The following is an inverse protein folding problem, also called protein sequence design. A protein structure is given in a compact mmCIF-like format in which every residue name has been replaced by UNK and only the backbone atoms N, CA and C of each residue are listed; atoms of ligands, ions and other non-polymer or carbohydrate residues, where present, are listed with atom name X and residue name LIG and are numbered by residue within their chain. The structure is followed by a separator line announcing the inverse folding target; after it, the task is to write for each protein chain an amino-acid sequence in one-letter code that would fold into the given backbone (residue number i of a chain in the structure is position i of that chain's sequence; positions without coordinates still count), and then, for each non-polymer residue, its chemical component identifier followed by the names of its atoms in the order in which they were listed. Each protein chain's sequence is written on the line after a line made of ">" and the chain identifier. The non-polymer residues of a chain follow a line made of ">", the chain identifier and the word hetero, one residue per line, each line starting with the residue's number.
data_IF_365378113746
#
_entry.id   IF_365378113746
#
_cell.length_a   1.000
_cell.length_b   1.000
_cell.length_c   1.000
_cell.angle_alpha   90.00
_cell.angle_beta   90.00
_cell.angle_gamma   90.00
#
_symmetry.space_group_name_H-M   'P 1'
#
loop_
_entity.id
_entity.type
_entity.pdbx_description
1 polymer ?
#
# COMPACT_ATOMS: atom_id res chain seq x y z
N UNK A 1 42.70 20.91 26.13
CA UNK A 1 43.55 21.23 25.37
C UNK A 1 43.28 20.24 24.10
N UNK A 2 43.47 21.10 22.95
CA UNK A 2 43.06 20.17 21.60
C UNK A 2 41.69 20.46 21.19
N UNK A 3 41.04 21.19 19.99
CA UNK A 3 41.80 22.15 19.59
C UNK A 3 41.82 21.06 18.12
N UNK A 4 41.38 20.97 17.28
CA UNK A 4 40.45 21.06 15.38
C UNK A 4 39.55 21.45 14.93
N UNK A 5 38.53 22.30 14.00
CA UNK A 5 39.72 22.72 13.52
C UNK A 5 39.31 22.51 12.11
N UNK A 6 38.10 23.23 11.32
CA UNK A 6 37.50 23.44 10.22
C UNK A 6 37.73 24.41 9.19
N UNK A 7 38.35 24.51 8.58
CA UNK A 7 38.04 25.28 7.08
C UNK A 7 37.19 25.53 6.44
N UNK A 8 35.89 25.48 6.32
CA UNK A 8 34.89 26.36 5.56
C UNK A 8 35.38 27.01 4.97
N UNK A 9 35.94 26.76 3.50
CA UNK A 9 35.81 27.89 2.25
C UNK A 9 34.42 28.25 0.99
N UNK A 10 34.60 29.51 0.96
CA UNK A 10 33.34 30.16 0.44
C UNK A 10 33.41 30.16 -1.19
N UNK A 11 32.14 29.25 -2.24
CA UNK A 11 32.27 30.52 -3.26
C UNK A 11 32.62 31.61 -3.89
N UNK A 12 33.01 32.01 -4.76
CA UNK A 12 32.03 32.82 -5.49
C UNK A 12 31.38 31.83 -7.46
N UNK A 13 30.71 32.50 -7.46
CA UNK A 13 30.00 34.05 -8.35
C UNK A 13 29.20 33.63 -9.70
N UNK A 14 28.48 34.79 -9.56
CA UNK A 14 27.57 35.40 -10.39
C UNK A 14 26.15 34.75 -11.10
N UNK A 15 25.14 35.37 -11.13
CA UNK A 15 24.40 36.26 -11.87
C UNK A 15 24.31 36.67 -13.44
N UNK A 16 23.40 36.15 -14.37
CA UNK A 16 22.73 36.90 -15.28
C UNK A 16 21.94 36.05 -16.72
N UNK A 17 20.71 36.22 -16.51
CA UNK A 17 19.30 37.00 -16.74
C UNK A 17 19.91 37.67 -18.49
N UNK A 18 19.55 36.89 -19.16
CA UNK A 18 18.26 37.56 -20.20
C UNK A 18 17.53 36.51 -21.59
N UNK A 19 15.99 36.91 -21.61
CA UNK A 19 15.79 37.19 -22.59
C UNK A 19 15.80 35.96 -24.27
N UNK A 20 14.00 35.62 -24.41
CA UNK A 20 12.71 36.01 -24.94
C UNK A 20 12.38 35.47 -25.32
N UNK A 21 10.62 35.44 -25.52
CA UNK A 21 9.60 35.37 -26.17
C UNK A 21 10.00 34.62 -27.76
N UNK A 22 8.88 33.45 -27.63
CA UNK A 22 8.60 33.21 -28.89
C UNK A 22 6.78 32.29 -28.48
N UNK A 23 5.86 33.15 -28.49
CA UNK A 23 4.28 32.64 -28.69
C UNK A 23 4.24 31.36 -30.10
N UNK A 24 3.54 30.09 -29.61
CA UNK A 24 2.81 29.96 -30.81
C UNK A 24 1.76 28.86 -30.25
N UNK A 25 0.67 29.69 -30.53
CA UNK A 25 -0.92 29.49 -30.71
C UNK A 25 -1.18 28.06 -31.30
N UNK A 26 -1.52 26.85 -30.83
CA UNK A 26 -2.49 26.12 -31.65
C UNK A 26 -3.15 25.09 -30.93
N UNK A 27 -4.28 25.36 -30.93
CA UNK A 27 -5.61 24.85 -31.28
C UNK A 27 -5.94 23.47 -31.64
N UNK A 28 -5.70 21.90 -31.24
CA UNK A 28 -6.77 21.21 -31.81
C UNK A 28 -7.73 20.29 -30.78
N UNK A 29 -8.46 19.92 -30.95
CA UNK A 29 -9.79 19.46 -30.49
C UNK A 29 -9.72 18.24 -29.91
N UNK A 30 -9.96 18.01 -28.49
CA UNK A 30 -10.15 16.44 -28.33
C UNK A 30 -11.20 15.69 -27.97
N UNK A 31 -11.81 14.69 -28.43
CA UNK A 31 -13.10 13.97 -28.33
C UNK A 31 -14.10 13.83 -26.81
N UNK A 32 -14.79 14.34 -26.45
CA UNK A 32 -15.93 14.17 -25.62
C UNK A 32 -15.52 12.02 -25.17
N UNK A 33 -15.23 12.17 -24.14
CA UNK A 33 -15.72 10.28 -23.44
C UNK A 33 -15.61 10.24 -22.05
N UNK A 34 -15.70 11.41 -20.98
CA UNK A 34 -15.45 11.30 -19.82
C UNK A 34 -16.75 11.80 -18.43
N UNK A 35 -17.53 12.51 -19.10
CA UNK A 35 -18.63 12.98 -17.97
C UNK A 35 -19.21 12.80 -16.94
N UNK A 36 -19.71 11.15 -17.34
CA UNK A 36 -20.86 10.34 -16.82
C UNK A 36 -19.85 9.88 -15.05
N UNK A 37 -18.78 9.11 -15.50
CA UNK A 37 -18.42 8.90 -14.05
C UNK A 37 -18.00 9.76 -13.18
N UNK A 38 -17.42 11.05 -13.50
CA UNK A 38 -16.81 11.93 -12.59
C UNK A 38 -17.89 12.59 -11.56
N UNK A 39 -19.37 12.53 -12.63
CA UNK A 39 -20.43 13.58 -11.66
C UNK A 39 -20.70 12.51 -10.90
N UNK A 40 -20.73 11.09 -10.95
CA UNK A 40 -21.41 10.52 -9.70
C UNK A 40 -20.23 10.41 -8.28
N UNK A 41 -19.44 10.82 -8.41
CA UNK A 41 -18.30 10.89 -7.22
C UNK A 41 -18.01 11.83 -6.32
N UNK A 42 -18.64 13.25 -7.22
CA UNK A 42 -18.54 14.75 -7.12
C UNK A 42 -19.50 15.00 -5.74
N UNK A 43 -21.01 13.89 -6.56
CA UNK A 43 -22.17 13.93 -5.96
C UNK A 43 -21.83 13.05 -4.05
N UNK A 44 -21.12 11.92 -4.29
CA UNK A 44 -20.89 11.43 -3.14
C UNK A 44 -19.69 12.00 -2.04
N UNK A 45 -19.16 12.86 -2.23
CA UNK A 45 -18.07 13.76 -1.33
C UNK A 45 -18.72 14.64 -1.07
N UNK A 46 -19.65 15.74 -1.65
CA UNK A 46 -20.18 17.10 -1.90
C UNK A 46 -21.45 16.66 -0.99
N UNK A 47 -22.19 15.45 -1.00
CA UNK A 47 -23.37 15.22 0.04
C UNK A 47 -22.63 15.16 1.57
N UNK A 48 -21.55 14.05 1.79
CA UNK A 48 -21.39 13.70 2.61
C UNK A 48 -20.88 15.14 3.81
N UNK A 49 -19.97 16.42 2.88
CA UNK A 49 -19.82 17.20 3.60
C UNK A 49 -20.63 18.26 3.83
N UNK A 50 -21.77 18.63 2.71
CA UNK A 50 -23.11 18.91 2.72
C UNK A 50 -23.48 18.35 3.82
N UNK A 51 -23.55 17.25 4.43
CA UNK A 51 -24.52 16.95 5.33
C UNK A 51 -24.07 17.39 6.86
N UNK A 52 -22.70 16.82 6.70
CA UNK A 52 -22.31 17.36 8.06
C UNK A 52 -22.69 19.06 7.96
N UNK A 53 -22.61 19.93 7.42
CA UNK A 53 -22.32 21.24 7.42
C UNK A 53 -23.82 21.67 7.64
N UNK A 54 -25.14 20.62 7.20
CA UNK A 54 -26.27 21.17 6.88
C UNK A 54 -26.69 20.56 8.30
N UNK A 55 -26.10 19.68 9.47
CA UNK A 55 -26.29 19.30 10.45
C UNK A 55 -25.70 19.79 11.48
N UNK A 56 -24.97 21.25 11.63
CA UNK A 56 -24.56 22.01 11.98
C UNK A 56 -25.00 23.60 11.46
N UNK A 57 -25.07 24.05 10.32
CA UNK A 57 -25.82 25.36 10.11
C UNK A 57 -27.60 24.92 10.11
N UNK A 58 -28.21 24.00 10.38
CA UNK A 58 -29.39 24.28 10.42
C UNK A 58 -29.20 23.81 11.55
N UNK A 59 -29.69 24.63 12.93
CA UNK A 59 -31.04 24.66 14.17
C UNK A 59 -31.99 23.52 13.02
N UNK A 60 -31.89 22.25 13.17
CA UNK A 60 -33.27 21.64 12.69
C UNK A 60 -34.03 21.52 13.90
N UNK A 61 -34.63 22.57 14.19
CA UNK A 61 -36.20 22.64 14.97
C UNK A 61 -36.56 21.50 15.00
N UNK A 62 -37.50 21.34 16.21
CA UNK A 62 -37.90 19.79 16.17
C UNK A 62 -38.97 19.09 15.41
N UNK A 63 -39.09 19.99 14.19
CA UNK A 63 -40.29 19.48 13.31
C UNK A 63 -40.24 18.47 12.22
N UNK A 64 -39.27 18.52 11.51
CA UNK A 64 -39.08 18.04 10.27
C UNK A 64 -38.92 16.12 10.52
N UNK A 65 -39.92 15.75 10.92
CA UNK A 65 -39.84 13.77 11.17
C UNK A 65 -39.32 12.88 9.99
N UNK A 66 -39.63 13.25 8.78
CA UNK A 66 -38.98 12.66 7.65
C UNK A 66 -37.87 12.95 7.24
N UNK A 67 -37.33 14.39 7.11
CA UNK A 67 -35.85 14.40 7.41
C UNK A 67 -34.74 14.17 7.82
N UNK A 68 -35.48 13.89 9.47
CA UNK A 68 -34.48 13.37 10.08
C UNK A 68 -34.38 11.25 10.27
N UNK A 69 -35.35 11.13 9.56
CA UNK A 69 -35.87 9.69 9.02
C UNK A 69 -35.15 9.69 7.97
N UNK A 70 -35.39 10.94 6.35
CA UNK A 70 -34.01 10.53 5.52
C UNK A 70 -32.67 10.31 6.03
N UNK A 71 -32.24 11.15 6.75
CA UNK A 71 -31.30 11.21 7.32
C UNK A 71 -30.42 10.32 7.99
N UNK A 72 -30.97 9.51 8.87
CA UNK A 72 -31.02 8.28 9.45
C UNK A 72 -30.74 6.56 8.11
N UNK A 73 -32.09 6.98 7.63
CA UNK A 73 -31.74 5.88 6.77
C UNK A 73 -30.48 6.14 5.62
N UNK A 74 -29.58 7.20 5.11
CA UNK A 74 -28.85 7.41 4.31
C UNK A 74 -27.21 7.48 5.26
N UNK A 75 -27.17 7.65 6.62
CA UNK A 75 -26.42 7.31 7.90
C UNK A 75 -26.54 5.66 7.64
N UNK A 76 -27.55 4.78 7.56
CA UNK A 76 -28.08 3.30 7.78
C UNK A 76 -27.34 2.85 6.49
N UNK A 77 -28.00 3.67 5.20
CA UNK A 77 -27.07 2.92 4.40
C UNK A 77 -25.80 3.16 4.00
N UNK A 78 -25.19 4.55 4.36
CA UNK A 78 -23.61 4.30 4.39
C UNK A 78 -22.71 3.78 5.61
N UNK A 79 -23.79 3.54 6.83
CA UNK A 79 -22.75 2.54 7.60
C UNK A 79 -22.24 0.76 7.55
N UNK A 80 -21.37 0.81 7.03
CA UNK A 80 -20.37 -0.33 6.20
C UNK A 80 -20.32 -0.19 5.34
N UNK A 81 -19.75 0.68 4.64
CA UNK A 81 -19.57 1.10 3.67
C UNK A 81 -17.52 0.88 3.42
N UNK A 82 -17.30 -0.22 2.73
CA UNK A 82 -15.74 -0.16 2.41
C UNK A 82 -15.16 -0.35 1.17
N UNK A 83 -14.40 0.66 1.15
CA UNK A 83 -13.92 0.77 -0.39
C UNK A 83 -12.24 0.91 -0.01
N UNK A 84 -11.85 0.48 -0.94
CA UNK A 84 -10.08 -0.03 -1.23
C UNK A 84 -9.35 0.55 -2.62
N UNK A 85 -8.82 1.88 -2.02
CA UNK A 85 -7.96 2.29 -3.44
C UNK A 85 -6.79 1.54 -3.47
N UNK A 86 -6.49 0.77 -4.50
CA UNK A 86 -5.55 -0.42 -5.21
C UNK A 86 -5.26 -0.18 -6.50
N UNK A 87 -4.03 -0.69 -6.38
CA UNK A 87 -3.42 -1.49 -7.58
C UNK A 87 -3.08 -2.67 -7.67
N UNK A 88 -3.47 -3.50 -8.97
CA UNK A 88 -3.36 -5.01 -8.88
C UNK A 88 -1.04 -5.35 -8.51
N UNK A 89 -1.27 -6.24 -8.28
CA UNK A 89 0.71 -6.17 -8.45
C UNK A 89 1.11 -5.32 -7.02
N UNK A 90 0.59 -4.35 -6.17
CA UNK A 90 0.76 -3.95 -5.20
C UNK A 90 1.13 -5.04 -3.75
N UNK A 91 1.60 -5.12 -3.53
CA UNK A 91 2.51 -6.18 -2.07
C UNK A 91 1.40 -5.81 -0.84
N UNK A 92 1.80 -3.95 -1.06
CA UNK A 92 1.39 -3.55 0.52
C UNK A 92 -0.42 -3.16 0.09
N UNK A 93 -0.82 -3.18 -0.90
CA UNK A 93 -2.42 -3.25 -0.81
C UNK A 93 -2.59 -5.07 -1.05
N UNK A 94 -2.03 -6.25 -1.61
CA UNK A 94 -2.64 -7.40 -1.12
C UNK A 94 -2.52 -7.43 0.39
N UNK A 95 -2.06 -6.69 1.49
CA UNK A 95 -1.75 -7.02 2.78
C UNK A 95 -3.77 -6.87 2.88
N UNK A 96 -4.09 -5.90 2.62
CA UNK A 96 -5.28 -4.94 2.71
C UNK A 96 -6.42 -6.02 2.26
N UNK A 97 -6.11 -6.64 1.21
CA UNK A 97 -7.10 -7.60 0.50
C UNK A 97 -7.08 -8.92 1.12
N UNK A 98 -6.51 -9.28 1.33
CA UNK A 98 -6.19 -10.62 2.19
C UNK A 98 -6.52 -10.64 3.55
N UNK A 99 -6.18 -9.34 4.62
CA UNK A 99 -6.88 -9.05 5.59
C UNK A 99 -8.68 -8.69 5.42
N UNK A 100 -8.73 -8.21 4.43
CA UNK A 100 -10.79 -7.96 4.09
C UNK A 100 -10.69 -9.32 4.10
N UNK A 101 -10.45 -10.46 3.20
CA UNK A 101 -11.16 -11.66 3.06
C UNK A 101 -10.59 -12.78 3.56
N UNK A 102 -9.90 -13.05 4.42
CA UNK A 102 -9.14 -13.23 6.35
C UNK A 102 -10.71 -12.51 7.06
N UNK A 103 -11.55 -11.43 6.94
CA UNK A 103 -12.42 -11.42 7.73
C UNK A 103 -13.45 -11.41 7.07
N UNK A 104 -13.68 -11.68 6.11
CA UNK A 104 -14.70 -11.83 4.64
C UNK A 104 -15.70 -10.53 5.04
N UNK A 105 -15.08 -9.75 4.79
CA UNK A 105 -15.71 -8.09 4.75
C UNK A 105 -15.92 -7.70 3.31
N UNK A 106 -17.11 -7.75 2.98
CA UNK A 106 -17.21 -7.15 1.57
C UNK A 106 -16.61 -5.87 1.55
N UNK A 107 -16.64 -5.48 0.36
CA UNK A 107 -15.13 -4.05 0.09
C UNK A 107 -15.49 -3.74 -1.87
N UNK A 108 -15.26 -2.67 -1.91
CA UNK A 108 -14.80 -2.23 -3.48
C UNK A 108 -13.81 -1.77 -3.70
N UNK A 109 -13.83 -2.56 -4.41
CA UNK A 109 -12.20 -2.37 -5.06
C UNK A 109 -11.96 -1.44 -5.98
N UNK A 110 -11.30 -0.12 -5.85
CA UNK A 110 -10.91 1.06 -7.42
C UNK A 110 -9.67 0.84 -7.44
N UNK A 111 -9.82 1.11 -8.44
CA UNK A 111 -7.80 0.90 -9.16
C UNK A 111 -7.57 1.81 -9.70
N UNK A 112 -6.13 2.41 -8.59
CA UNK A 112 -5.75 3.54 -9.43
C UNK A 112 -4.56 3.50 -10.56
N UNK A 113 -4.82 4.25 -11.13
CA UNK A 113 -3.55 4.31 -12.06
C UNK A 113 -2.26 5.40 -11.22
N UNK A 114 -0.86 4.83 -11.33
CA UNK A 114 -0.03 5.65 -10.90
C UNK A 114 0.35 6.63 -11.14
N UNK A 115 0.40 6.61 -12.62
CA UNK A 115 0.64 7.41 -13.37
C UNK A 115 0.26 8.98 -13.52
N UNK A 116 -1.15 8.62 -13.24
CA UNK A 116 -2.16 10.11 -13.25
C UNK A 116 -3.50 9.76 -11.91
N UNK A 117 -2.37 9.80 -10.52
CA UNK A 117 -3.12 9.62 -9.51
C UNK A 117 -4.28 10.04 -9.36
N UNK A 118 -5.96 10.19 -8.79
CA UNK A 118 -7.24 10.09 -8.58
C UNK A 118 -7.11 11.54 -8.11
N UNK A 119 -8.11 12.30 -8.02
CA UNK A 119 -7.99 12.94 -7.23
C UNK A 119 -9.15 12.73 -5.73
N UNK A 120 -9.19 10.94 -6.27
CA UNK A 120 -10.08 10.95 -4.52
C UNK A 120 -8.69 10.28 -3.67
N UNK A 121 -7.88 9.86 -4.64
CA UNK A 121 -6.75 9.31 -4.06
C UNK A 121 -5.82 10.74 -3.05
N UNK A 122 -5.93 11.59 -3.89
CA UNK A 122 -4.96 13.08 -3.35
C UNK A 122 -5.75 13.41 -2.00
N UNK A 123 -6.97 13.23 -2.16
CA UNK A 123 -7.94 13.58 -1.23
C UNK A 123 -8.17 12.93 0.10
N UNK A 124 -7.45 11.86 -0.16
CA UNK A 124 -7.88 10.58 1.36
C UNK A 124 -6.44 10.81 1.57
N UNK A 125 -5.47 10.91 1.14
CA UNK A 125 -4.21 10.55 1.53
C UNK A 125 -3.64 11.61 0.96
N UNK A 126 -3.51 12.55 1.72
CA UNK A 126 -3.09 14.48 1.08
C UNK A 126 -1.28 13.86 1.81
N UNK A 127 -1.00 13.17 2.40
CA UNK A 127 0.36 13.93 3.09
C UNK A 127 0.89 12.57 2.17
N UNK A 128 0.96 11.29 1.72
CA UNK A 128 1.65 10.70 1.00
C UNK A 128 1.21 10.02 -0.08
N UNK A 129 -0.10 10.70 -1.07
CA UNK A 129 -0.30 10.47 -1.55
C UNK A 129 -0.36 9.20 -2.54
N UNK A 130 -0.74 8.05 -1.85
CA UNK A 130 -0.08 6.41 -1.66
C UNK A 130 -1.02 5.44 -2.10
N UNK A 131 -0.87 4.58 -2.46
CA UNK A 131 -1.99 3.71 -1.93
C UNK A 131 -1.18 2.37 -1.43
N UNK A 132 -1.83 1.36 -0.32
CA UNK A 132 -3.58 1.60 -0.34
C UNK A 132 -3.95 2.63 0.49
N UNK A 133 -5.38 3.04 0.30
CA UNK A 133 -6.08 3.80 1.09
C UNK A 133 -7.16 2.78 1.47
N UNK A 134 -7.54 2.68 2.51
CA UNK A 134 -8.37 2.22 3.35
C UNK A 134 -9.84 2.92 3.63
N UNK A 135 -11.36 3.45 2.71
CA UNK A 135 -12.50 4.30 3.07
C UNK A 135 -13.02 3.59 3.87
N UNK A 136 -13.33 3.52 5.72
CA UNK A 136 -14.38 2.89 5.84
C UNK A 136 -15.76 4.32 6.22
N UNK A 137 -16.67 4.19 6.09
CA UNK A 137 -17.61 4.75 6.39
C UNK A 137 -17.50 6.68 5.66
N UNK A 138 -16.72 6.44 4.77
CA UNK A 138 -16.30 7.66 4.04
C UNK A 138 -14.64 8.60 4.80
N UNK A 139 -14.19 7.71 5.95
CA UNK A 139 -13.38 7.62 6.85
C UNK A 139 -11.66 7.63 5.85
N UNK A 140 -10.60 8.17 5.38
CA UNK A 140 -9.54 7.40 5.06
C UNK A 140 -8.70 6.68 6.08
N UNK A 141 -8.18 5.83 6.59
CA UNK A 141 -7.09 4.99 6.89
C UNK A 141 -5.71 4.75 5.64
N UNK A 142 -4.70 5.42 6.07
CA UNK A 142 -3.51 4.93 5.35
C UNK A 142 -2.40 4.04 5.78
N UNK A 143 -0.98 3.66 5.20
CA UNK A 143 -0.53 2.84 5.23
C UNK A 143 -1.26 1.42 5.76
N UNK A 144 -0.37 0.11 5.00
CA UNK A 144 -0.57 -0.72 5.11
C UNK A 144 -1.04 -1.87 5.84
N UNK A 145 0.01 -1.76 7.38
CA UNK A 145 0.03 -2.54 8.10
C UNK A 145 -0.98 -1.31 9.23
N UNK A 146 -1.04 -0.12 8.84
CA UNK A 146 -1.87 0.26 9.84
C UNK A 146 -3.80 0.22 9.71
N UNK A 147 -3.65 0.13 8.23
CA UNK A 147 -5.00 -0.84 7.69
C UNK A 147 -5.46 -1.84 8.35
N UNK A 148 -4.56 -2.66 8.30
CA UNK A 148 -4.52 -4.50 8.71
C UNK A 148 -4.86 -4.55 10.22
N UNK A 149 -4.28 -3.59 10.80
CA UNK A 149 -4.41 -3.16 12.35
C UNK A 149 -5.92 -2.81 12.84
N UNK A 150 -5.95 -1.46 11.92
CA UNK A 150 -7.28 -1.28 12.02
C UNK A 150 -8.46 -2.08 11.59
N UNK A 151 -8.51 -2.91 10.65
CA UNK A 151 -9.50 -4.09 10.38
C UNK A 151 -9.59 -5.22 11.80
N UNK A 152 -8.04 -5.33 11.76
CA UNK A 152 -8.41 -6.34 13.12
C UNK A 152 -9.59 -5.78 13.94
N UNK A 153 -9.13 -4.51 14.74
CA UNK A 153 -10.05 -3.81 15.67
C UNK A 153 -10.99 -3.65 15.29
N UNK A 154 -11.74 -3.03 14.66
CA UNK A 154 -12.96 -2.68 14.17
C UNK A 154 -13.92 -3.93 13.84
N UNK A 155 -13.32 -5.02 13.46
CA UNK A 155 -14.24 -5.81 13.20
C UNK A 155 -13.61 -7.18 14.43
N UNK A 156 -13.06 -6.83 15.56
CA UNK A 156 -12.65 -7.86 16.73
C UNK A 156 -14.09 -8.97 17.40
N UNK A 157 -15.11 -8.84 16.83
CA UNK A 157 -16.25 -9.78 16.73
C UNK A 157 -15.39 -11.51 15.72
N UNK A 158 -14.38 -10.84 14.63
CA UNK A 158 -13.75 -12.18 13.43
C UNK A 158 -12.39 -12.17 14.27
N UNK A 159 -11.85 -14.01 13.93
CA UNK A 159 -10.66 -14.37 14.33
C UNK A 159 -9.25 -13.05 13.67
N UNK A 160 -8.95 -13.10 15.14
CA UNK A 160 -7.73 -12.04 15.24
C UNK A 160 -6.74 -12.04 14.40
N UNK A 161 -6.04 -11.45 13.63
CA UNK A 161 -5.07 -11.43 13.25
C UNK A 161 -3.37 -11.07 14.03
N UNK A 162 -4.04 -10.43 15.00
CA UNK A 162 -2.94 -10.06 16.22
C UNK A 162 -2.69 -10.82 17.32
N UNK A 163 -1.82 -11.49 17.98
CA UNK A 163 -1.71 -12.07 19.63
C UNK A 163 -2.41 -11.27 20.31
N UNK A 164 -3.34 -11.85 21.64
CA UNK A 164 -4.17 -11.08 22.03
C UNK A 164 -2.94 -10.44 23.83
N UNK A 165 -2.01 -11.77 23.62
CA UNK A 165 -0.73 -11.31 24.35
C UNK A 165 0.09 -10.30 23.94
N UNK A 166 0.07 -8.93 24.97
CA UNK A 166 1.07 -7.96 24.90
C UNK A 166 2.19 -8.36 24.28
N UNK A 167 2.97 -8.66 24.59
CA UNK A 167 4.78 -9.50 24.17
C UNK A 167 4.14 -9.70 22.78
N UNK A 168 3.88 -11.23 22.42
CA UNK A 168 3.81 -11.73 21.34
C UNK A 168 2.55 -10.76 20.36
N UNK A 169 1.93 -9.70 20.64
CA UNK A 169 1.61 -8.56 19.68
C UNK A 169 2.94 -7.70 19.58
N UNK A 170 3.72 -6.92 20.48
CA UNK A 170 4.83 -6.32 19.77
C UNK A 170 6.04 -6.84 19.57
N UNK A 171 5.80 -8.36 19.10
CA UNK A 171 7.15 -9.64 18.43
C UNK A 171 6.26 -9.12 17.23
N UNK A 172 5.05 -9.14 17.02
CA UNK A 172 4.25 -9.41 15.56
C UNK A 172 4.88 -7.78 15.24
N UNK A 173 4.38 -6.95 15.31
CA UNK A 173 4.52 -5.60 14.47
C UNK A 173 6.24 -5.58 14.74
N UNK A 174 7.02 -5.80 15.42
CA UNK A 174 8.62 -5.95 14.94
C UNK A 174 8.69 -6.22 13.97
N UNK A 175 8.25 -7.39 13.43
CA UNK A 175 8.75 -8.41 12.01
C UNK A 175 8.01 -8.11 11.27
N UNK A 176 6.60 -7.28 11.50
CA UNK A 176 5.91 -6.33 10.02
C UNK A 176 6.96 -5.18 10.04
N UNK A 177 7.58 -4.66 10.83
CA UNK A 177 8.44 -3.21 10.60
C UNK A 177 9.31 -3.93 10.14
N UNK A 178 10.36 -4.95 10.45
CA UNK A 178 11.24 -5.19 9.72
C UNK A 178 11.35 -5.70 8.17
N UNK A 179 10.17 -6.50 8.18
CA UNK A 179 9.38 -6.63 6.61
C UNK A 179 9.88 -4.98 5.74
N UNK A 180 9.36 -4.31 6.56
CA UNK A 180 8.90 -2.65 5.57
C UNK A 180 10.31 -2.35 5.70
N UNK A 181 10.75 -2.08 6.98
CA UNK A 181 11.81 -1.40 6.69
C UNK A 181 13.39 -1.75 6.07
N UNK A 182 13.58 -2.99 6.24
CA UNK A 182 14.52 -3.76 5.69
C UNK A 182 14.49 -4.42 4.54
N UNK A 183 13.57 -5.45 4.28
CA UNK A 183 13.17 -6.42 3.45
C UNK A 183 12.63 -6.29 2.40
N UNK A 184 11.69 -4.73 2.42
CA UNK A 184 11.09 -4.69 1.04
C UNK A 184 12.39 -3.23 0.31
N UNK A 185 13.14 -2.71 1.10
CA UNK A 185 13.64 -1.96 0.38
C UNK A 185 15.19 -2.08 0.08
N UNK A 186 15.98 -3.41 0.54
CA UNK A 186 16.40 -4.08 -0.08
C UNK A 186 16.39 -4.49 -1.53
N UNK A 187 15.33 -5.30 -1.62
CA UNK A 187 14.38 -6.14 -2.44
C UNK A 187 14.78 -4.90 -3.36
N UNK A 188 13.63 -3.55 -3.13
CA UNK A 188 13.92 -2.85 -4.20
C UNK A 188 14.74 -2.63 -5.04
N UNK A 189 15.92 -2.45 -4.39
CA UNK A 189 17.49 -1.85 -4.74
C UNK A 189 17.85 -2.28 -5.71
N UNK A 190 17.28 -4.12 -5.90
CA UNK A 190 17.95 -5.10 -7.35
C UNK A 190 17.05 -4.32 -9.02
N UNK A 191 16.12 -3.68 -9.03
CA UNK A 191 15.34 -2.79 -10.06
C UNK A 191 15.84 -1.83 -9.84
N UNK A 192 15.66 -0.71 -8.46
CA UNK A 192 15.64 0.50 -8.54
C UNK A 192 17.13 1.18 -8.19
N UNK A 193 18.31 0.57 -7.89
CA UNK A 193 19.64 0.74 -7.81
C UNK A 193 20.29 0.33 -8.83
N UNK A 194 21.92 0.91 -9.07
CA UNK A 194 22.79 0.43 -10.31
C UNK A 194 23.74 0.37 -8.90
N UNK A 195 25.47 -0.53 -9.78
CA UNK A 195 26.55 -0.45 -9.38
C UNK A 195 26.93 -0.72 -7.99
N UNK A 196 27.32 -0.95 -6.75
CA UNK A 196 27.84 -1.61 -5.61
C UNK A 196 26.15 -1.53 -5.07
N UNK A 197 25.26 -0.51 -5.13
CA UNK A 197 24.03 -1.02 -3.87
C UNK A 197 23.32 -1.73 -4.46
N UNK A 198 23.51 -1.77 -5.59
CA UNK A 198 22.45 -2.92 -6.23
C UNK A 198 23.20 -4.63 -5.93
N UNK A 199 24.47 -4.33 -6.37
CA UNK A 199 25.51 -6.07 -5.81
C UNK A 199 25.73 -5.81 -4.10
N UNK A 200 24.94 -4.62 -3.48
CA UNK A 200 25.26 -5.25 -2.05
C UNK A 200 23.79 -5.68 -1.40
N UNK A 201 22.61 -5.31 -2.16
CA UNK A 201 21.64 -5.29 -1.70
C UNK A 201 20.91 -7.28 -2.06
N UNK A 202 22.08 -7.72 -2.94
CA UNK A 202 21.66 -8.72 -3.22
C UNK A 202 21.64 -9.96 -2.35
N UNK A 203 23.05 -9.53 -1.87
CA UNK A 203 23.79 -10.28 -0.83
C UNK A 203 22.92 -10.46 0.69
N UNK A 204 22.39 -9.01 0.95
CA UNK A 204 21.22 -8.32 2.11
C UNK A 204 20.26 -8.68 2.12
N UNK A 205 19.49 -9.20 0.95
CA UNK A 205 18.26 -9.55 0.62
C UNK A 205 18.47 -10.79 0.96
N UNK A 206 19.30 -12.09 0.93
CA UNK A 206 19.80 -13.50 0.98
C UNK A 206 19.27 -13.18 2.56
N UNK A 207 20.35 -12.59 3.36
CA UNK A 207 20.51 -11.92 4.75
C UNK A 207 18.91 -11.99 5.15
N UNK A 208 18.26 -10.55 4.89
CA UNK A 208 16.96 -10.77 5.53
C UNK A 208 15.89 -12.12 5.16
N UNK A 209 16.16 -12.79 3.87
CA UNK A 209 15.25 -13.83 4.16
C UNK A 209 15.92 -14.88 4.84
N UNK A 210 17.32 -15.11 5.65
CA UNK A 210 17.69 -16.13 6.43
C UNK A 210 17.17 -15.79 7.81
N UNK A 211 17.21 -14.64 8.17
CA UNK A 211 16.84 -13.86 9.31
C UNK A 211 14.95 -14.14 9.22
N UNK A 212 14.35 -14.04 8.62
CA UNK A 212 12.97 -14.42 8.64
C UNK A 212 12.81 -15.81 9.07
N UNK A 213 13.50 -16.93 7.77
CA UNK A 213 13.56 -18.41 8.14
C UNK A 213 13.99 -18.80 9.68
N UNK A 214 14.90 -17.85 10.28
CA UNK A 214 15.18 -18.54 11.28
C UNK A 214 14.24 -18.05 12.46
N UNK A 215 13.43 -16.81 12.28
CA UNK A 215 12.38 -16.60 13.05
C UNK A 215 11.20 -17.81 12.53
N UNK A 216 10.73 -17.95 11.07
CA UNK A 216 9.42 -18.91 11.43
C UNK A 216 10.18 -20.38 12.03
N UNK A 217 10.91 -20.56 11.81
CA UNK A 217 11.77 -22.35 12.92
C UNK A 217 11.46 -23.29 12.16
N UNK A 218 10.34 -23.91 13.09
CA UNK A 218 9.54 -25.14 12.86
C UNK A 218 7.79 -24.81 12.82
N UNK A 219 7.57 -23.52 13.04
CA UNK A 219 6.17 -22.76 13.40
C UNK A 219 5.94 -23.83 11.84
N UNK A 220 4.35 -23.77 12.21
CA UNK A 220 3.93 -23.90 10.37
C UNK A 220 3.54 -22.53 9.65
N UNK A 221 3.14 -21.20 10.60
CA UNK A 221 3.07 -20.06 10.35
C UNK A 221 3.62 -19.15 11.21
N UNK A 222 4.17 -17.98 11.21
CA UNK A 222 4.55 -16.94 12.02
C UNK A 222 3.81 -16.70 13.34
N UNK A 223 2.36 -16.92 13.34
CA UNK A 223 1.70 -16.83 14.05
C UNK A 223 1.45 -18.10 14.79
N UNK A 224 2.59 -18.84 15.12
CA UNK A 224 2.90 -20.34 15.48
C UNK A 224 1.99 -21.45 14.41
N UNK A 225 0.45 -21.81 15.30
CA UNK A 225 -0.25 -22.52 14.70
C UNK A 225 -1.43 -22.50 13.50
N UNK A 226 -1.62 -20.71 13.63
CA UNK A 226 -2.63 -20.11 12.82
C UNK A 226 -1.82 -18.91 12.23
N UNK A 227 -2.77 -18.68 10.65
CA UNK A 227 -2.17 -17.36 9.82
C UNK A 227 -2.45 -16.07 10.58
N UNK A 228 -1.23 -15.28 10.37
CA UNK A 228 -1.56 -13.83 11.53
C UNK A 228 -0.74 -12.86 10.52
N UNK A 229 -0.51 -11.46 11.48
CA UNK A 229 0.04 -10.71 11.30
C UNK A 229 1.13 -10.41 10.48
N UNK A 230 1.95 -11.20 10.68
CA UNK A 230 3.24 -11.35 10.43
C UNK A 230 3.58 -12.58 8.76
N UNK A 231 2.57 -12.96 8.80
CA UNK A 231 2.59 -14.20 7.99
C UNK A 231 1.96 -13.56 6.62
N UNK A 232 0.82 -12.68 6.93
CA UNK A 232 0.24 -11.53 6.14
C UNK A 232 1.12 -10.51 5.37
N UNK A 233 1.61 -9.86 6.03
CA UNK A 233 3.02 -9.04 6.14
C UNK A 233 3.85 -9.47 4.96
N UNK A 234 4.03 -10.49 5.41
CA UNK A 234 5.28 -11.25 4.01
C UNK A 234 5.02 -11.55 3.03
N UNK A 235 3.50 -12.47 3.18
CA UNK A 235 3.44 -13.38 2.27
C UNK A 235 2.95 -12.60 0.96
N UNK A 236 2.37 -11.12 0.90
CA UNK A 236 2.03 -10.08 -0.10
C UNK A 236 3.26 -10.18 -0.91
N UNK A 237 4.52 -10.14 -0.21
CA UNK A 237 5.47 -10.32 -1.33
C UNK A 237 6.07 -11.58 -1.94
N UNK A 238 5.31 -12.58 -1.49
CA UNK A 238 5.67 -13.91 -2.60
C UNK A 238 5.44 -13.92 -4.15
N UNK A 239 4.92 -12.58 -4.75
CA UNK A 239 4.03 -12.10 -6.23
C UNK A 239 5.56 -11.83 -6.28
N UNK A 240 6.86 -11.27 -5.32
CA UNK A 240 7.77 -10.64 -6.02
C UNK A 240 8.93 -11.90 -5.57
N UNK A 241 8.83 -13.06 -5.24
CA UNK A 241 10.09 -14.01 -5.52
C UNK A 241 10.68 -14.29 -6.38
N UNK A 242 10.13 -14.53 -7.78
CA UNK A 242 10.48 -15.05 -8.62
C UNK A 242 11.12 -13.36 -9.26
N UNK A 243 10.85 -12.52 -9.02
CA UNK A 243 11.72 -11.26 -9.11
C UNK A 243 13.00 -10.96 -8.48
N UNK A 244 12.77 -11.09 -7.68
CA UNK A 244 13.91 -11.51 -6.17
C UNK A 244 15.24 -12.41 -7.20
N UNK A 245 14.82 -13.55 -7.28
CA UNK A 245 15.53 -15.01 -8.21
C UNK A 245 16.14 -14.31 -8.59
N UNK A 246 15.49 -13.93 -10.13
CA UNK A 246 15.60 -13.41 -11.49
C UNK A 246 16.26 -12.44 -11.27
N UNK A 247 16.55 -11.25 -10.51
CA UNK A 247 17.53 -10.32 -10.44
C UNK A 247 18.31 -10.34 -9.39
N UNK A 248 17.93 -11.26 -8.31
CA UNK A 248 19.02 -11.63 -7.42
C UNK A 248 20.13 -12.80 -8.06
N UNK A 249 20.17 -13.66 -8.72
CA UNK A 249 20.58 -14.44 -9.43
C UNK A 249 21.16 -15.78 -8.30
N UNK A 250 19.88 -16.18 -7.62
CA UNK A 250 19.66 -17.02 -6.44
C UNK A 250 18.37 -17.43 -6.33
N UNK A 251 18.20 -19.01 -5.50
CA UNK A 251 17.12 -19.54 -5.65
C UNK A 251 16.60 -19.34 -4.23
N UNK A 252 15.34 -19.76 -4.30
CA UNK A 252 14.24 -19.29 -3.10
C UNK A 252 13.99 -20.69 -2.44
N UNK A 253 14.36 -21.68 -2.96
CA UNK A 253 13.61 -23.09 -2.93
C UNK A 253 15.57 -23.62 -1.93
N UNK A 254 16.67 -23.45 -2.98
CA UNK A 254 17.88 -23.93 -2.52
C UNK A 254 18.19 -22.99 -0.95
N UNK A 255 17.94 -21.91 -1.13
CA UNK A 255 18.20 -21.03 -0.03
C UNK A 255 17.58 -20.94 1.36
N UNK A 256 16.24 -20.89 1.23
CA UNK A 256 15.22 -21.11 2.16
C UNK A 256 13.99 -21.90 1.94
N UNK A 257 14.24 -23.17 2.06
CA UNK A 257 13.15 -24.18 1.44
C UNK A 257 11.81 -24.18 2.81
N UNK A 258 12.49 -23.84 3.70
CA UNK A 258 10.89 -23.59 4.76
C UNK A 258 10.33 -22.64 4.56
N UNK A 259 11.29 -20.99 3.86
CA UNK A 259 10.31 -20.41 3.83
C UNK A 259 9.42 -20.74 2.29
N UNK A 260 9.84 -21.48 1.98
CA UNK A 260 9.02 -21.57 0.31
C UNK A 260 7.90 -22.48 0.48
N UNK A 261 8.02 -23.51 1.67
CA UNK A 261 7.02 -24.43 1.99
C UNK A 261 5.79 -23.57 2.64
N UNK A 262 6.21 -23.05 3.52
CA UNK A 262 5.38 -22.10 4.34
C UNK A 262 4.91 -20.93 3.35
N UNK A 263 5.08 -20.61 2.24
CA UNK A 263 4.67 -19.69 1.19
C UNK A 263 3.28 -20.65 0.60
N UNK A 264 3.90 -21.90 -0.09
CA UNK A 264 2.79 -22.83 -0.52
C UNK A 264 1.72 -23.04 0.54
N UNK A 265 1.93 -23.32 1.77
CA UNK A 265 1.02 -23.11 3.30
C UNK A 265 -0.45 -22.21 3.02
N UNK A 266 0.60 -21.06 2.98
CA UNK A 266 -0.24 -19.88 2.72
C UNK A 266 -1.03 -19.76 1.45
N UNK A 267 -0.67 -20.04 0.51
CA UNK A 267 -1.26 -20.02 -0.90
C UNK A 267 -2.61 -20.99 -1.29
N UNK A 268 -2.50 -21.73 0.14
CA UNK A 268 -3.61 -22.69 -0.07
C UNK A 268 -4.85 -22.00 0.28
N UNK A 269 -4.78 -21.04 1.40
CA UNK A 269 -5.92 -20.41 1.54
C UNK A 269 -6.15 -18.83 0.80
N UNK A 270 -7.69 -19.29 0.44
CA UNK A 270 -8.34 -18.61 -0.74
C UNK A 270 -8.10 -17.26 -0.36
N UNK A 271 -8.39 -16.75 0.96
CA UNK A 271 -7.97 -15.28 1.24
C UNK A 271 -6.47 -14.84 0.57
N UNK A 272 -5.42 -15.50 1.02
CA UNK A 272 -4.27 -15.52 -0.28
C UNK A 272 -4.62 -15.53 -1.62
N UNK A 273 -4.59 -16.50 -1.96
CA UNK A 273 -4.73 -16.51 -3.21
C UNK A 273 -5.60 -16.01 -3.98
N UNK A 274 -6.56 -15.35 -3.76
CA UNK A 274 -7.57 -14.37 -4.69
C UNK A 274 -6.94 -13.25 -4.61
N UNK A 275 -6.08 -13.05 -3.32
CA UNK A 275 -5.27 -11.38 -3.41
C UNK A 275 -3.64 -11.09 -3.65
N UNK A 276 -2.89 -12.46 -4.39
CA UNK A 276 -1.88 -12.28 -4.75
C UNK A 276 -1.84 -12.09 -6.39
N UNK A 277 -0.93 -11.53 -6.96
CA UNK A 277 -0.84 -11.34 -8.27
C UNK A 277 0.43 -12.55 -8.91
N UNK A 278 0.15 -12.93 -10.10
CA UNK A 278 1.10 -13.58 -11.19
C UNK A 278 2.51 -13.41 -10.48
N UNK A 279 3.31 -14.22 -10.25
CA UNK A 279 4.67 -13.80 -10.03
C UNK A 279 5.46 -13.26 -11.61
N UNK A 280 4.87 -14.04 -12.26
CA UNK A 280 5.64 -13.52 -13.65
C UNK A 280 4.69 -11.83 -14.23
N UNK A 281 4.00 -12.13 -14.26
CA UNK A 281 3.07 -10.50 -14.01
C UNK A 281 3.55 -9.34 -13.73
N UNK A 282 4.33 -10.26 -12.28
CA UNK A 282 4.58 -8.57 -11.82
C UNK A 282 6.12 -8.32 -12.14
N UNK A 283 6.65 -9.64 -12.31
CA UNK A 283 8.23 -9.36 -12.92
C UNK A 283 8.48 -9.01 -14.34
N UNK A 284 7.32 -8.75 -15.35
CA UNK A 284 7.01 -8.24 -16.28
C UNK A 284 7.15 -6.98 -16.14
N UNK A 285 6.03 -6.49 -15.45
CA UNK A 285 5.77 -4.75 -14.68
C UNK A 285 6.96 -4.09 -14.27
N UNK A 286 8.01 -5.01 -13.46
CA UNK A 286 9.25 -4.75 -13.09
C UNK A 286 10.24 -4.32 -14.05
N UNK A 287 10.17 -5.39 -15.07
CA UNK A 287 10.93 -4.89 -16.22
C UNK A 287 10.66 -4.02 -17.34
N UNK A 288 9.53 -3.43 -17.01
CA UNK A 288 9.23 -2.37 -18.09
C UNK A 288 9.31 -1.23 -17.10
N UNK A 289 9.54 -0.84 -15.96
CA UNK A 289 10.07 0.12 -15.13
C UNK A 289 11.77 -0.09 -15.00
N UNK A 290 12.55 -1.23 -15.40
CA UNK A 290 13.79 -0.82 -15.76
C UNK A 290 14.63 0.05 -16.71
N UNK A 291 13.40 -1.37 -17.69
CA UNK A 291 13.43 -0.27 -19.59
C UNK A 291 13.30 1.20 -19.39
N UNK A 292 12.08 0.93 -18.63
CA UNK A 292 11.76 3.00 -18.40
C UNK A 292 12.88 4.13 -18.38
N UNK A 293 13.63 3.84 -17.03
CA UNK A 293 14.75 3.93 -16.39
C UNK A 293 16.17 3.78 -17.40
N UNK A 294 16.58 2.90 -18.15
CA UNK A 294 17.65 2.60 -18.42
C UNK A 294 17.18 3.58 -19.95
N UNK A 295 15.80 4.01 -20.30
CA UNK A 295 15.57 4.32 -21.85
C UNK A 295 15.45 3.49 -23.16
N UNK A 296 15.51 1.66 -22.79
CA UNK A 296 15.44 0.80 -23.65
C UNK A 296 14.05 0.92 -23.97
N UNK A 297 13.68 1.07 -25.28
CA UNK A 297 12.55 0.79 -25.60
C UNK A 297 12.02 -1.07 -25.52
#
# INVERSE_FOLDING_TARGET
>A
MFRGGFPGKSQPVNNNVDHSDASNDNKSEAPRSSRETENSTKVSCSAINSCFRLSSTLQIEKGNKLLRKILILFEQQMANEVVLLDVKGSPFAARVRIALEEKGIEYKSKVEDLSNKSSTLLKMNPVHQKIPVLIHNGRPICESMVIVQYIDDAWSHKPSLLPSDPYRRAHARFWADYIDKKMYPTGRNLWASEGELKESSKKDLIQCFKILEEELGDKLYFGDESFGYIDLALISFHSFFYTFETLGNWSMVDEFPKLVEWGERCLQKESVSKSLSDQKEVYEVVLQIIKQKLGIE
#
